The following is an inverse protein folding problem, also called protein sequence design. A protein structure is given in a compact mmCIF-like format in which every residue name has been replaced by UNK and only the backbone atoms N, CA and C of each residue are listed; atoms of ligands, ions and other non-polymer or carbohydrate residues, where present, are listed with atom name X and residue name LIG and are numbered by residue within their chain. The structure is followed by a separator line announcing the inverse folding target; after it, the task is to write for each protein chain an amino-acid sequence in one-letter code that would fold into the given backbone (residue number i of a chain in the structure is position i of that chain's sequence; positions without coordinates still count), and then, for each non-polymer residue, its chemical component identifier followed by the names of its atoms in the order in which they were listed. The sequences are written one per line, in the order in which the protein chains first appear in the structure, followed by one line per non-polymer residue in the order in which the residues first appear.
data_IF_480511491552
#
_entry.id   IF_480511491552
#
_cell.length_a   1.000
_cell.length_b   1.000
_cell.length_c   1.000
_cell.angle_alpha   90.00
_cell.angle_beta   90.00
_cell.angle_gamma   90.00
#
_symmetry.space_group_name_H-M   'P 1'
#
loop_
_entity.id
_entity.type
_entity.pdbx_description
1 polymer ?
#
# COMPACT_ATOMS: atom_id res chain seq x y z
N UNK A 1 -17.44 -12.07 -24.05
CA UNK A 1 -18.47 -11.82 -22.83
C UNK A 1 -17.46 -12.54 -21.62
N UNK A 2 -16.46 -11.67 -20.43
CA UNK A 2 -16.63 -11.87 -19.13
C UNK A 2 -17.37 -11.52 -18.31
N UNK A 3 -18.81 -12.32 -17.76
CA UNK A 3 -19.80 -11.65 -16.74
C UNK A 3 -18.56 -12.06 -15.31
N UNK A 4 -18.27 -10.40 -14.73
CA UNK A 4 -18.10 -10.60 -13.70
C UNK A 4 -19.10 -11.28 -12.48
N UNK A 5 -18.46 -12.44 -11.80
CA UNK A 5 -19.38 -12.71 -11.01
C UNK A 5 -19.22 -11.29 -9.54
N UNK A 6 -20.35 -11.27 -9.62
CA UNK A 6 -20.70 -10.16 -8.16
C UNK A 6 -19.91 -10.74 -6.92
N UNK A 7 -18.63 -10.36 -6.51
CA UNK A 7 -18.46 -10.07 -4.90
C UNK A 7 -19.31 -10.29 -4.05
N UNK A 8 -20.00 -11.25 -3.71
CA UNK A 8 -20.99 -11.18 -2.48
C UNK A 8 -19.96 -10.88 -1.26
N UNK A 9 -19.48 -9.48 -0.72
CA UNK A 9 -18.90 -9.88 0.38
C UNK A 9 -19.46 -10.11 1.99
N UNK A 10 -19.10 -11.10 1.69
CA UNK A 10 -19.42 -12.33 3.15
C UNK A 10 -19.15 -11.27 3.76
N UNK A 11 -20.28 -10.66 4.72
CA UNK A 11 -19.88 -9.74 5.62
C UNK A 11 -19.52 -10.44 6.90
N UNK A 12 -18.13 -10.30 7.18
CA UNK A 12 -17.24 -11.39 8.24
C UNK A 12 -17.55 -10.00 9.37
N UNK A 13 -18.15 -10.79 10.52
CA UNK A 13 -17.78 -9.90 12.14
C UNK A 13 -17.15 -10.90 12.84
N UNK A 14 -16.33 -10.23 13.83
CA UNK A 14 -15.99 -10.98 15.03
C UNK A 14 -16.91 -10.81 16.09
N UNK A 15 -16.57 -11.35 17.71
CA UNK A 15 -17.01 -10.90 18.62
C UNK A 15 -16.19 -11.04 19.42
N UNK A 16 -15.97 -10.12 20.47
CA UNK A 16 -15.19 -9.67 21.49
C UNK A 16 -15.67 -10.08 22.50
N UNK A 17 -15.14 -11.01 23.61
CA UNK A 17 -15.93 -10.67 24.73
C UNK A 17 -14.92 -11.14 26.20
N UNK A 18 -15.26 -10.17 26.87
CA UNK A 18 -14.60 -9.74 27.95
C UNK A 18 -14.90 -9.86 29.58
N UNK A 19 -14.52 -10.31 30.52
CA UNK A 19 -15.32 -10.24 31.64
C UNK A 19 -15.06 -9.26 32.34
N UNK A 20 -14.36 -8.58 32.29
CA UNK A 20 -14.54 -7.19 32.95
C UNK A 20 -13.88 -5.98 31.89
N UNK A 21 -14.87 -5.28 31.36
CA UNK A 21 -14.51 -4.02 30.35
C UNK A 21 -14.29 -2.75 31.04
N UNK A 22 -13.26 -2.39 30.61
CA UNK A 22 -12.60 -1.02 31.09
C UNK A 22 -12.54 -0.31 29.43
N UNK A 23 -12.90 0.83 29.89
CA UNK A 23 -13.21 1.42 28.67
C UNK A 23 -11.52 1.99 28.20
N UNK A 24 -10.97 1.63 29.24
CA UNK A 24 -9.36 1.96 28.62
C UNK A 24 -8.47 0.36 28.36
N UNK A 25 -9.15 -0.21 28.12
CA UNK A 25 -8.94 -1.56 28.01
C UNK A 25 -9.04 -1.17 26.20
N UNK A 26 -10.39 -1.04 25.79
CA UNK A 26 -10.89 -1.31 24.70
C UNK A 26 -10.20 -0.24 23.64
N UNK A 27 -9.54 1.16 24.30
CA UNK A 27 -9.08 2.06 23.14
C UNK A 27 -8.14 1.15 22.86
N UNK A 28 -6.97 1.18 24.01
CA UNK A 28 -5.87 0.42 23.70
C UNK A 28 -5.63 -0.78 22.76
N UNK A 29 -6.75 -1.81 22.66
CA UNK A 29 -6.78 -2.81 21.68
C UNK A 29 -7.53 -2.55 20.57
N UNK A 30 -7.92 -1.50 20.47
CA UNK A 30 -8.46 -0.77 18.91
C UNK A 30 -7.49 -0.60 18.20
N UNK A 31 -6.31 0.73 19.09
CA UNK A 31 -5.84 1.24 18.89
C UNK A 31 -4.17 -0.71 18.23
N UNK A 32 -4.41 -1.05 18.60
CA UNK A 32 -3.32 -1.95 18.28
C UNK A 32 -3.98 -2.98 17.31
N UNK A 33 -5.20 -3.19 17.22
CA UNK A 33 -5.61 -3.63 16.02
C UNK A 33 -5.78 -3.02 14.79
N UNK A 34 -6.30 -1.62 15.10
CA UNK A 34 -5.21 -0.56 13.46
C UNK A 34 -3.98 -0.56 13.42
N UNK A 35 -2.97 -0.97 14.22
CA UNK A 35 -1.65 -0.70 13.93
C UNK A 35 -1.87 -2.01 13.32
N UNK A 36 -1.94 -3.32 13.74
CA UNK A 36 -1.88 -4.33 13.16
C UNK A 36 -2.02 -4.65 11.65
N UNK A 37 -3.79 -4.15 11.51
CA UNK A 37 -4.29 -3.81 10.25
C UNK A 37 -3.14 -3.10 9.19
N UNK A 38 -2.61 -1.55 9.64
CA UNK A 38 -1.93 -0.88 8.86
C UNK A 38 -0.64 -1.98 8.06
N UNK A 39 -0.33 -2.74 9.40
CA UNK A 39 0.86 -3.37 8.99
C UNK A 39 0.75 -4.68 8.18
N UNK A 40 -0.37 -5.12 8.47
CA UNK A 40 -0.61 -6.21 7.14
C UNK A 40 -1.18 -5.54 5.77
N UNK A 41 -2.00 -4.65 5.89
CA UNK A 41 -2.19 -4.00 4.57
C UNK A 41 -0.87 -3.54 3.81
N UNK A 42 0.65 -2.87 4.65
CA UNK A 42 1.85 -2.22 4.48
C UNK A 42 2.29 -3.93 3.66
N UNK A 43 2.53 -4.77 4.18
CA UNK A 43 2.63 -6.22 4.03
C UNK A 43 2.41 -6.75 2.70
N UNK A 44 1.01 -6.37 2.75
CA UNK A 44 0.14 -7.19 1.15
C UNK A 44 -0.05 -6.43 0.71
N UNK A 45 0.47 -4.81 0.66
CA UNK A 45 0.31 -4.15 -0.38
C UNK A 45 1.63 -4.22 -1.61
N UNK A 46 1.03 -5.39 -2.63
CA UNK A 46 1.74 -5.58 -3.56
C UNK A 46 1.57 -3.91 -4.76
N UNK A 47 2.77 -4.15 -5.04
CA UNK A 47 3.31 -2.57 -5.94
C UNK A 47 2.11 -2.95 -7.32
N UNK A 48 1.26 -2.23 -7.81
CA UNK A 48 0.68 -2.22 -9.42
C UNK A 48 1.50 -1.76 -10.07
N UNK A 49 1.72 -2.81 -10.90
CA UNK A 49 2.78 -2.17 -12.62
C UNK A 49 1.56 -1.22 -13.35
N UNK A 50 2.00 -0.05 -13.90
CA UNK A 50 0.49 0.19 -14.89
C UNK A 50 1.25 0.28 -15.94
N UNK A 51 0.65 0.39 -17.17
CA UNK A 51 1.27 0.62 -18.50
C UNK A 51 -0.28 0.82 -19.23
N UNK A 52 0.70 1.65 -20.03
CA UNK A 52 -0.54 2.92 -21.05
C UNK A 52 -0.77 1.68 -21.71
N UNK A 53 -2.10 1.56 -22.07
CA UNK A 53 -3.23 0.80 -22.70
C UNK A 53 -3.58 1.86 -23.40
N UNK A 54 -3.33 2.02 -24.81
CA UNK A 54 -3.71 2.99 -25.87
C UNK A 54 -5.12 2.61 -26.34
N UNK A 55 -5.60 1.27 -26.40
CA UNK A 55 -6.57 0.53 -26.79
C UNK A 55 -7.97 1.15 -25.88
N UNK A 56 -7.63 1.20 -25.08
CA UNK A 56 -8.66 2.07 -23.43
C UNK A 56 -8.68 3.84 -23.54
N UNK A 57 -7.81 4.12 -24.24
CA UNK A 57 -8.00 5.68 -24.14
C UNK A 57 -9.71 6.21 -24.69
N UNK A 58 -10.09 5.30 -25.55
CA UNK A 58 -11.23 5.68 -26.06
C UNK A 58 -12.37 5.37 -24.66
N UNK A 59 -11.69 4.55 -23.91
CA UNK A 59 -13.03 4.77 -22.91
C UNK A 59 -12.30 5.61 -21.44
N UNK A 60 -11.59 6.40 -21.72
CA UNK A 60 -10.62 6.96 -20.58
C UNK A 60 -10.44 6.32 -19.81
N UNK A 61 -10.08 5.14 -19.81
CA UNK A 61 -9.36 4.15 -19.13
C UNK A 61 -7.65 4.03 -19.69
N UNK A 62 -7.21 4.79 -20.13
CA UNK A 62 -5.87 4.85 -20.50
C UNK A 62 -4.47 4.03 -20.17
N UNK A 63 -4.96 4.11 -18.81
CA UNK A 63 -3.85 3.35 -18.18
C UNK A 63 -4.73 2.15 -17.11
N UNK A 64 -3.45 1.08 -17.61
CA UNK A 64 -4.28 -0.50 -17.47
C UNK A 64 -2.89 -1.08 -16.24
N UNK A 65 -3.35 -1.18 -14.42
CA UNK A 65 -2.74 -1.76 -13.84
C UNK A 65 -2.44 -3.54 -13.55
N UNK A 66 -1.69 -4.15 -13.37
CA UNK A 66 -1.52 -5.10 -13.38
C UNK A 66 -0.94 -5.74 -11.39
N UNK A 67 -1.26 -6.44 -10.54
CA UNK A 67 -0.61 -6.79 -9.42
C UNK A 67 1.11 -7.38 -10.39
N UNK A 68 2.16 -6.47 -9.35
CA UNK A 68 3.45 -6.90 -9.61
C UNK A 68 4.07 -7.26 -7.96
N UNK A 69 4.96 -8.11 -8.12
CA UNK A 69 5.25 -9.01 -7.08
C UNK A 69 6.96 -8.85 -7.62
N UNK A 70 7.54 -8.60 -7.25
CA UNK A 70 9.07 -9.03 -7.45
C UNK A 70 9.72 -8.44 -6.08
N UNK A 71 11.31 -9.63 -5.84
CA UNK A 71 11.72 -9.88 -4.74
C UNK A 71 13.29 -8.92 -5.18
N UNK A 72 12.93 -7.90 -6.20
CA UNK A 72 14.20 -6.78 -5.55
C UNK A 72 13.79 -5.86 -5.22
N UNK A 73 14.55 -5.14 -4.21
CA UNK A 73 14.76 -3.98 -3.38
C UNK A 73 15.77 -2.89 -4.09
N UNK A 74 16.12 -2.25 -3.85
CA UNK A 74 17.44 -0.98 -3.55
C UNK A 74 18.61 -2.06 -3.09
N UNK A 75 18.67 -2.61 -2.37
CA UNK A 75 19.60 -3.83 -1.99
C UNK A 75 20.32 -5.00 -2.35
N UNK A 76 19.27 -5.52 -3.43
CA UNK A 76 19.83 -6.45 -4.08
C UNK A 76 20.14 -5.92 -5.60
N UNK A 77 20.08 -4.58 -5.87
CA UNK A 77 20.15 -3.94 -6.99
C UNK A 77 21.59 -3.65 -6.93
N UNK A 78 22.41 -4.28 -8.04
CA UNK A 78 23.89 -4.13 -8.82
C UNK A 78 23.91 -2.80 -9.05
N UNK A 79 24.43 -1.71 -8.57
CA UNK A 79 25.05 -0.35 -8.96
C UNK A 79 26.39 -0.01 -7.54
N UNK A 80 26.86 1.04 -8.32
CA UNK A 80 28.40 1.39 -7.65
C UNK A 80 27.58 1.75 -5.98
N UNK A 81 27.94 1.81 -5.24
CA UNK A 81 27.95 2.48 -3.85
C UNK A 81 27.45 3.80 -3.55
N UNK A 82 28.52 4.35 -4.06
CA UNK A 82 28.52 5.80 -4.23
C UNK A 82 27.02 6.62 -4.54
N UNK A 83 26.68 5.76 -5.87
CA UNK A 83 25.95 6.59 -7.10
C UNK A 83 24.38 6.13 -6.30
N UNK A 84 24.69 4.66 -5.17
CA UNK A 84 22.99 4.22 -4.91
C UNK A 84 22.69 4.51 -3.61
N UNK A 85 23.86 4.79 -2.77
CA UNK A 85 23.85 5.96 -1.59
C UNK A 85 23.05 7.44 -1.87
N UNK A 86 23.61 7.90 -3.13
CA UNK A 86 23.34 9.55 -2.80
C UNK A 86 21.64 9.42 -4.02
N UNK A 87 21.35 8.09 -4.44
CA UNK A 87 19.97 8.04 -4.69
C UNK A 87 19.03 7.79 -3.79
N UNK A 88 19.32 6.69 -2.81
CA UNK A 88 18.55 6.54 -2.03
C UNK A 88 18.24 7.97 -0.45
N UNK A 89 19.44 8.32 -0.43
CA UNK A 89 19.85 9.60 -0.22
C UNK A 89 18.77 10.73 -0.39
N UNK A 90 18.25 11.16 -2.04
CA UNK A 90 17.84 12.05 -2.68
C UNK A 90 16.18 11.61 -2.71
N UNK A 91 15.96 10.37 -2.27
CA UNK A 91 14.16 9.84 -2.22
C UNK A 91 13.80 10.02 -0.83
N UNK A 92 14.96 10.44 0.45
CA UNK A 92 14.33 9.77 1.39
C UNK A 92 14.45 11.87 1.66
N UNK A 93 14.73 12.23 1.30
CA UNK A 93 14.72 13.62 1.51
C UNK A 93 13.31 14.02 0.52
N UNK A 94 12.93 13.64 -0.34
CA UNK A 94 12.61 13.89 -1.56
C UNK A 94 10.95 13.27 -0.42
N UNK A 95 10.75 12.15 -0.01
CA UNK A 95 9.47 11.29 0.66
C UNK A 95 9.30 12.83 1.99
N UNK A 96 10.75 13.46 2.67
CA UNK A 96 10.78 14.27 3.76
C UNK A 96 10.16 15.93 3.59
N UNK A 97 9.94 16.30 2.37
CA UNK A 97 10.15 17.57 1.36
C UNK A 97 8.54 17.48 0.95
N UNK A 98 7.58 16.92 1.73
CA UNK A 98 5.99 17.34 1.31
C UNK A 98 5.85 18.87 1.17
N UNK A 99 6.04 19.34 2.72
CA UNK A 99 5.68 21.12 2.49
C UNK A 99 6.22 21.78 1.64
N UNK A 100 7.85 21.31 1.27
CA UNK A 100 8.24 22.30 0.26
C UNK A 100 7.36 22.22 -1.07
N UNK A 101 6.88 20.82 -1.61
CA UNK A 101 6.39 20.51 -2.95
C UNK A 101 4.84 20.81 -3.08
N UNK A 102 4.30 20.92 -1.51
CA UNK A 102 2.71 21.59 -1.63
C UNK A 102 2.30 23.26 -1.95
N UNK A 103 3.77 23.72 -1.67
CA UNK A 103 3.50 25.58 -1.42
C UNK A 103 3.97 25.88 -3.09
N UNK A 104 4.73 25.15 -4.13
CA UNK A 104 4.18 25.07 -5.82
C UNK A 104 3.46 24.91 -6.22
#
# INVERSE_FOLDING_TARGET
EYRGKEDQFESRWFTLKVANPTKTFLSQYFDHIASCAAELDRANSTRTLYTNNRDKWASGLGWTGVPFKHPSSFDSLALDPAMKAKIIRDLDRFKQGKEFHSRV
#
